data_IF_166217278211
#
_entry.id   IF_166217278211
#
_cell.length_a   1.000
_cell.length_b   1.000
_cell.length_c   1.000
_cell.angle_alpha   90.00
_cell.angle_beta   90.00
_cell.angle_gamma   90.00
#
_symmetry.space_group_name_H-M   'P 1'
#
loop_
_entity.id
_entity.type
_entity.pdbx_description
1 polymer ?
#
# COMPACT_ATOMS: atom_id res chain seq x y z
N UNK A 1 -36.78 -17.09 -8.85
CA UNK A 1 -37.60 -16.92 -7.68
C UNK A 1 -37.66 -16.32 -7.09
N UNK A 2 -39.26 -15.45 -6.23
CA UNK A 2 -39.46 -14.60 -6.08
C UNK A 2 -39.05 -14.28 -4.70
N UNK A 3 -38.12 -12.70 -4.07
CA UNK A 3 -37.41 -12.49 -2.81
C UNK A 3 -39.31 -12.65 -2.04
N UNK A 4 -39.56 -12.85 -0.74
CA UNK A 4 -40.18 -12.40 0.02
C UNK A 4 -39.98 -10.95 0.58
N UNK A 5 -40.92 -10.29 1.02
CA UNK A 5 -40.59 -8.59 1.28
C UNK A 5 -39.75 -8.66 2.77
N UNK A 6 -39.61 -9.78 3.48
CA UNK A 6 -38.87 -9.85 4.89
C UNK A 6 -37.82 -10.12 4.31
N UNK A 7 -37.40 -10.97 3.00
CA UNK A 7 -36.14 -11.11 2.39
C UNK A 7 -35.78 -9.76 1.42
N UNK A 8 -36.64 -8.85 0.99
CA UNK A 8 -36.44 -7.91 0.44
C UNK A 8 -35.55 -6.53 1.42
N UNK A 9 -36.40 -6.51 2.80
CA UNK A 9 -35.88 -5.70 3.50
C UNK A 9 -34.56 -6.31 4.46
N UNK A 10 -34.34 -7.56 4.36
CA UNK A 10 -33.03 -8.19 5.32
C UNK A 10 -32.08 -7.58 3.75
N UNK A 11 -32.12 -7.64 2.72
CA UNK A 11 -31.27 -7.39 1.98
C UNK A 11 -30.94 -6.12 1.37
N UNK A 12 -31.94 -4.93 1.50
CA UNK A 12 -31.63 -3.93 1.38
C UNK A 12 -30.59 -3.32 3.01
N UNK A 13 -31.23 -4.07 4.05
CA UNK A 13 -30.23 -3.73 5.33
C UNK A 13 -28.80 -3.47 5.39
N UNK A 14 -28.72 -5.25 4.57
CA UNK A 14 -27.16 -5.66 4.55
C UNK A 14 -26.90 -4.89 3.48
N UNK A 15 -27.39 -4.27 1.86
CA UNK A 15 -26.37 -3.65 1.08
C UNK A 15 -26.36 -1.77 2.32
N UNK A 16 -26.96 -1.04 3.06
CA UNK A 16 -27.34 -0.31 3.57
C UNK A 16 -25.83 -0.13 4.29
N UNK A 17 -25.71 -0.81 5.41
CA UNK A 17 -24.43 -1.44 6.39
C UNK A 17 -23.37 -1.50 5.58
N UNK A 18 -23.34 -2.12 4.52
CA UNK A 18 -22.03 -2.68 3.44
C UNK A 18 -21.58 -1.34 3.33
N UNK A 19 -22.16 -0.51 2.36
CA UNK A 19 -22.03 1.37 2.26
C UNK A 19 -21.59 1.94 2.93
N UNK A 20 -22.44 1.60 3.97
CA UNK A 20 -21.34 2.81 5.27
C UNK A 20 -20.17 2.17 5.62
N UNK A 21 -19.99 0.88 5.60
CA UNK A 21 -18.81 0.56 6.04
C UNK A 21 -17.80 0.91 4.95
N UNK A 22 -17.87 0.87 3.60
CA UNK A 22 -17.11 1.36 2.34
C UNK A 22 -17.12 2.72 2.77
N UNK A 23 -18.38 3.64 3.27
CA UNK A 23 -17.99 5.25 3.00
C UNK A 23 -16.80 5.23 4.58
N UNK A 24 -16.92 4.53 5.57
CA UNK A 24 -16.07 4.53 6.68
C UNK A 24 -14.51 3.76 6.36
N UNK A 25 -14.67 3.26 5.93
CA UNK A 25 -13.21 1.93 5.34
C UNK A 25 -12.45 3.24 4.86
N UNK A 26 -11.45 2.32 5.23
CA UNK A 26 -9.76 3.13 4.78
C UNK A 26 -8.30 2.18 4.45
N UNK A 27 -7.44 2.30 3.76
CA UNK A 27 -6.51 1.54 3.35
C UNK A 27 -5.43 2.39 4.35
N UNK A 28 -4.37 1.97 4.91
CA UNK A 28 -3.21 2.54 5.18
C UNK A 28 -2.22 1.83 4.58
N UNK A 29 -1.40 1.92 3.62
CA UNK A 29 -0.02 1.31 3.09
C UNK A 29 1.04 1.84 3.68
N UNK A 30 2.13 1.17 4.03
CA UNK A 30 3.31 1.43 4.74
C UNK A 30 4.14 0.54 5.24
N UNK A 31 4.49 0.89 6.34
CA UNK A 31 5.21 -0.41 7.23
C UNK A 31 4.79 -0.34 8.92
N UNK A 32 3.39 -1.36 8.88
CA UNK A 32 3.03 -0.75 10.28
C UNK A 32 3.54 -1.97 11.11
N UNK A 33 3.44 -1.37 12.62
CA UNK A 33 4.06 -1.67 13.83
C UNK A 33 3.92 -3.10 14.03
N UNK A 34 2.58 -3.09 13.86
CA UNK A 34 1.64 -4.63 14.43
C UNK A 34 2.51 -5.67 13.56
N UNK A 35 2.99 -5.70 12.26
CA UNK A 35 3.23 -6.46 11.18
C UNK A 35 5.10 -6.44 10.63
N UNK A 36 5.49 -5.17 10.95
CA UNK A 36 6.55 -5.18 10.89
C UNK A 36 8.42 -4.70 12.05
N UNK A 37 7.04 -4.59 13.12
CA UNK A 37 8.13 -4.00 13.95
C UNK A 37 8.91 -4.37 15.18
N UNK A 38 8.78 -5.85 14.79
CA UNK A 38 10.08 -6.90 15.33
C UNK A 38 11.22 -7.35 14.36
N UNK A 39 10.82 -6.62 12.62
CA UNK A 39 11.57 -6.56 12.19
C UNK A 39 12.82 -5.93 12.03
N UNK A 40 14.00 -6.20 12.55
CA UNK A 40 15.52 -5.48 12.40
C UNK A 40 16.20 -5.67 11.33
N UNK A 41 17.43 -4.95 10.48
CA UNK A 41 18.44 -5.30 10.13
C UNK A 41 19.36 -5.69 11.25
N UNK A 42 20.44 -5.93 10.47
CA UNK A 42 21.68 -6.57 10.94
C UNK A 42 22.46 -5.93 11.95
N UNK A 43 22.16 -4.49 11.94
CA UNK A 43 22.65 -3.47 12.45
C UNK A 43 21.79 -3.17 13.56
N UNK A 44 20.80 -3.52 14.18
CA UNK A 44 19.82 -3.36 14.93
C UNK A 44 18.74 -2.17 14.70
N UNK A 45 19.02 -1.56 13.35
CA UNK A 45 17.70 -0.75 13.25
C UNK A 45 16.84 -1.47 12.89
N UNK A 46 15.77 -0.67 13.52
CA UNK A 46 14.08 -1.40 12.76
C UNK A 46 13.96 -1.23 11.14
N UNK A 47 12.92 -1.79 10.69
CA UNK A 47 12.42 -1.60 9.06
C UNK A 47 11.82 -0.18 8.99
N UNK A 48 11.23 0.04 10.52
CA UNK A 48 10.54 1.73 10.69
C UNK A 48 11.19 2.30 10.65
N UNK A 49 12.47 2.74 11.11
CA UNK A 49 13.17 3.72 10.99
C UNK A 49 14.07 3.99 10.01
N UNK A 50 14.65 2.65 9.45
CA UNK A 50 15.06 2.84 8.39
C UNK A 50 14.20 3.40 6.85
N UNK A 51 13.17 2.98 7.08
CA UNK A 51 12.01 3.23 5.93
C UNK A 51 11.43 5.04 5.99
N UNK A 52 11.50 4.93 7.54
CA UNK A 52 10.96 7.05 7.45
C UNK A 52 12.54 7.69 7.51
N UNK A 53 13.86 6.92 7.80
CA UNK A 53 14.76 8.15 6.78
C UNK A 53 14.87 7.91 5.05
N UNK A 54 14.55 6.98 4.77
CA UNK A 54 14.50 7.16 3.09
C UNK A 54 13.61 7.70 2.74
N UNK A 55 12.28 7.76 3.73
CA UNK A 55 11.31 8.56 3.18
C UNK A 55 11.25 9.85 2.97
N UNK A 56 12.09 10.21 4.00
CA UNK A 56 12.13 11.57 4.42
C UNK A 56 13.50 12.41 4.26
N UNK A 57 14.69 11.65 3.75
CA UNK A 57 15.77 12.11 3.62
C UNK A 57 16.66 12.25 4.80
N UNK A 58 15.83 11.39 5.87
CA UNK A 58 16.95 12.13 6.89
C UNK A 58 18.22 11.21 7.08
N UNK A 59 19.31 12.09 7.30
CA UNK A 59 20.57 11.55 7.00
C UNK A 59 21.20 10.65 5.33
N UNK A 60 20.04 10.73 5.06
CA UNK A 60 20.43 9.59 3.77
C UNK A 60 19.49 10.09 2.25
N UNK A 61 19.81 10.12 1.06
CA UNK A 61 19.53 10.53 0.57
C UNK A 61 18.04 10.46 -0.09
N UNK A 62 16.87 11.03 0.06
CA UNK A 62 15.50 11.04 -0.05
C UNK A 62 15.26 10.09 -1.33
N UNK A 63 14.49 8.98 -0.86
CA UNK A 63 14.45 8.01 -1.58
C UNK A 63 12.70 7.39 -1.61
N UNK A 64 11.52 8.48 -1.66
CA UNK A 64 10.16 8.41 -1.03
C UNK A 64 9.65 7.10 -1.85
N UNK A 65 9.38 5.51 -1.18
CA UNK A 65 8.63 4.90 -2.04
C UNK A 65 7.28 4.49 -1.21
N UNK A 66 6.42 5.95 -0.75
CA UNK A 66 5.00 5.81 -0.36
C UNK A 66 4.42 7.24 -1.22
N UNK A 67 4.89 8.41 -0.66
CA UNK A 67 4.14 10.09 -1.06
C UNK A 67 4.74 10.01 -2.91
N UNK A 68 6.02 9.71 -3.30
CA UNK A 68 6.53 10.04 -4.51
C UNK A 68 5.42 9.41 -5.09
N UNK A 69 5.71 7.49 -5.31
CA UNK A 69 4.82 6.81 -6.07
C UNK A 69 3.65 6.87 -6.43
N UNK A 70 3.17 7.06 -4.64
CA UNK A 70 1.08 6.75 -5.14
C UNK A 70 0.91 8.83 -5.95
N UNK A 71 1.50 9.91 -5.58
CA UNK A 71 1.63 11.31 -6.96
C UNK A 71 1.43 10.62 -7.92
N UNK A 72 2.76 10.05 -8.27
CA UNK A 72 3.04 9.99 -9.87
C UNK A 72 2.29 8.60 -10.48
N UNK A 73 1.77 7.79 -9.61
CA UNK A 73 0.54 6.54 -9.73
C UNK A 73 -1.04 7.28 -9.48
N UNK A 74 -1.30 8.56 -9.58
CA UNK A 74 -2.35 8.86 -8.98
C UNK A 74 -3.14 8.26 -9.87
N UNK A 75 -3.36 8.75 -11.05
CA UNK A 75 -4.55 8.28 -11.81
C UNK A 75 -4.53 6.48 -11.84
N UNK A 76 -3.53 5.66 -11.97
CA UNK A 76 -3.77 4.42 -11.90
C UNK A 76 -4.58 3.68 -10.60
N UNK A 77 -4.02 4.75 -9.43
CA UNK A 77 -4.32 4.34 -8.34
C UNK A 77 -6.02 4.62 -8.28
N UNK A 78 -6.36 5.96 -8.87
CA UNK A 78 -8.09 6.50 -8.49
C UNK A 78 -8.63 5.26 -9.43
N UNK A 79 -8.39 5.12 -10.44
CA UNK A 79 -9.45 4.28 -11.75
C UNK A 79 -9.15 2.78 -11.14
N UNK A 80 -8.46 1.93 -10.17
CA UNK A 80 -8.50 1.08 -9.40
C UNK A 80 -9.73 1.48 -7.95
N UNK A 81 -9.68 2.71 -7.67
CA UNK A 81 -10.34 2.94 -6.60
C UNK A 81 -11.64 3.26 -6.80
N UNK A 82 -12.15 4.02 -8.08
CA UNK A 82 -13.29 4.16 -8.53
C UNK A 82 -13.80 2.26 -9.18
N UNK A 83 -13.24 1.83 -9.72
CA UNK A 83 -13.56 0.58 -10.35
C UNK A 83 -14.05 -0.53 -8.90
N UNK A 84 -13.23 -0.51 -8.13
CA UNK A 84 -13.35 -1.22 -6.84
C UNK A 84 -15.07 -0.63 -6.14
N UNK A 85 -15.35 0.31 -5.86
CA UNK A 85 -16.30 1.48 -5.47
C UNK A 85 -17.82 0.67 -6.13
N UNK A 86 -17.41 0.92 -7.86
CA UNK A 86 -18.08 0.41 -9.11
C UNK A 86 -18.38 -0.90 -8.49
N UNK A 87 -17.99 -1.81 -8.29
CA UNK A 87 -18.62 -3.06 -7.75
C UNK A 87 -19.06 -3.26 -6.14
N UNK A 88 -19.23 -2.51 -5.67
CA UNK A 88 -19.60 -2.34 -4.01
C UNK A 88 -20.80 -1.63 -4.37
N UNK A 89 -21.13 -0.58 -5.41
CA UNK A 89 -22.59 0.08 -5.47
C UNK A 89 -23.11 -1.11 -6.63
N UNK A 90 -22.70 -1.30 -7.75
CA UNK A 90 -23.38 -2.46 -8.52
C UNK A 90 -23.68 -3.80 -8.82
N UNK A 91 -22.75 -4.22 -8.08
CA UNK A 91 -22.43 -5.83 -8.36
C UNK A 91 -22.73 -6.28 -6.57
N UNK A 92 -22.73 -5.95 -5.27
CA UNK A 92 -22.99 -6.19 -4.37
C UNK A 92 -21.37 -6.72 -3.48
N UNK A 93 -20.15 -6.06 -4.08
CA UNK A 93 -19.22 -6.42 -3.35
C UNK A 93 -18.76 -6.21 -2.27
N UNK A 94 -18.04 -6.71 -0.99
CA UNK A 94 -18.55 -6.38 0.17
C UNK A 94 -16.98 -5.04 0.54
N UNK A 95 -17.14 -4.24 1.02
CA UNK A 95 -16.38 -3.03 1.49
C UNK A 95 -14.90 -3.54 1.71
N UNK A 96 -15.23 -4.34 2.76
CA UNK A 96 -14.17 -5.82 2.51
C UNK A 96 -12.61 -5.63 1.84
N UNK A 97 -13.45 -6.49 0.80
CA UNK A 97 -13.02 -7.11 -0.13
C UNK A 97 -12.55 -5.99 -1.03
N UNK A 98 -13.41 -4.61 -1.25
CA UNK A 98 -13.42 -3.74 -2.29
C UNK A 98 -11.57 -2.85 -1.89
N UNK A 99 -11.35 -2.63 -0.05
CA UNK A 99 -10.39 -2.12 0.38
C UNK A 99 -9.62 -2.49 -0.07
N UNK A 100 -9.25 -4.07 0.13
CA UNK A 100 -8.37 -5.35 0.24
C UNK A 100 -7.72 -5.17 -0.87
N UNK A 101 -8.09 -5.13 -2.43
CA UNK A 101 -8.16 -4.98 -3.71
C UNK A 101 -7.51 -3.71 -3.89
N UNK A 102 -7.75 -2.37 -3.52
CA UNK A 102 -7.42 -1.23 -3.42
C UNK A 102 -5.84 -1.33 -2.44
N UNK A 103 -6.02 -2.04 -1.61
CA UNK A 103 -4.51 -1.78 -0.79
C UNK A 103 -3.97 -2.75 -1.39
N UNK A 104 -3.84 -3.75 -2.02
CA UNK A 104 -3.37 -4.68 -3.01
C UNK A 104 -2.41 -3.74 -4.35
N UNK A 105 -3.43 -3.07 -4.77
CA UNK A 105 -2.77 -2.51 -5.79
C UNK A 105 -1.73 -0.97 -5.52
N UNK A 106 -1.92 -0.46 -4.60
CA UNK A 106 -1.26 0.61 -3.61
C UNK A 106 0.32 0.20 -3.09
N UNK A 107 0.10 -1.32 -2.79
CA UNK A 107 1.17 -2.05 -2.33
C UNK A 107 2.14 -2.37 -3.32
N UNK A 108 1.33 -2.37 -4.10
CA UNK A 108 2.00 -3.13 -5.72
C UNK A 108 2.73 -1.39 -5.99
N UNK A 109 2.42 -0.70 -6.21
CA UNK A 109 2.39 0.89 -6.32
C UNK A 109 3.65 1.32 -5.97
N UNK A 110 3.37 0.91 -4.58
CA UNK A 110 5.03 1.60 -3.38
C UNK A 110 6.01 0.27 -3.53
N UNK A 111 5.72 -0.72 -3.77
CA UNK A 111 7.11 -1.79 -4.13
C UNK A 111 7.61 -1.75 -5.89
N UNK A 112 6.64 -0.88 -6.65
CA UNK A 112 7.23 -0.80 -8.15
C UNK A 112 8.27 0.23 -8.40
N UNK A 113 7.97 1.02 -7.13
CA UNK A 113 9.15 2.41 -6.63
C UNK A 113 10.56 1.56 -6.64
N UNK A 114 10.82 0.46 -6.02
CA UNK A 114 12.31 0.08 -6.03
C UNK A 114 12.91 -0.69 -7.12
N UNK A 115 11.93 -1.04 -8.26
CA UNK A 115 12.52 -1.66 -9.38
C UNK A 115 12.79 -0.71 -10.22
N UNK A 116 11.82 0.73 -10.41
CA UNK A 116 11.79 1.71 -11.06
C UNK A 116 12.50 2.85 -10.77
N UNK A 117 13.81 2.97 -9.65
CA UNK A 117 14.18 3.81 -8.97
C UNK A 117 12.97 5.19 -9.05
N UNK A 118 12.25 4.95 -8.35
CA UNK A 118 11.06 5.53 -7.91
C UNK A 118 10.42 6.49 -9.05
N UNK A 119 10.17 5.64 -9.83
CA UNK A 119 9.30 6.02 -11.11
C UNK A 119 10.31 7.20 -11.96
N UNK A 120 11.76 6.87 -11.45
CA UNK A 120 13.09 8.11 -12.17
C UNK A 120 13.02 9.20 -11.35
N UNK A 121 12.21 8.96 -10.30
CA UNK A 121 12.59 10.23 -9.24
C UNK A 121 13.98 9.87 -8.32
N UNK A 122 14.28 9.01 -8.31
CA UNK A 122 15.49 8.50 -7.19
C UNK A 122 16.97 8.86 -7.62
N UNK A 123 17.78 9.52 -6.55
CA UNK A 123 18.98 9.80 -6.91
C UNK A 123 20.03 8.28 -7.24
N UNK A 124 20.81 8.34 -8.16
CA UNK A 124 21.63 6.75 -8.41
C UNK A 124 22.44 7.08 -6.53
N UNK A 125 22.94 5.66 -6.55
CA UNK A 125 23.94 5.45 -5.72
C UNK A 125 25.20 5.51 -5.96
N UNK A 126 26.47 6.22 -5.78
CA UNK A 126 27.59 6.01 -5.84
C UNK A 126 28.75 4.84 -6.19
N UNK A 127 28.92 4.53 -7.17
CA UNK A 127 29.61 3.31 -7.16
C UNK A 127 30.36 3.03 -6.43
N UNK A 128 30.69 3.77 -5.06
CA UNK A 128 31.53 2.65 -3.75
C UNK A 128 30.48 1.90 -2.93
N UNK A 129 29.18 2.85 -3.49
CA UNK A 129 28.45 1.91 -2.41
C UNK A 129 27.79 0.79 -3.47
N UNK A 130 27.63 1.09 -5.07
CA UNK A 130 27.30 -0.26 -5.86
C UNK A 130 28.38 -1.68 -5.31
N UNK A 131 29.59 -1.06 -4.82
CA UNK A 131 30.49 -1.95 -4.92
C UNK A 131 30.61 -2.37 -3.65
N UNK A 132 30.12 -2.01 -2.40
CA UNK A 132 30.10 -2.13 -1.04
C UNK A 132 28.52 -3.12 -1.28
N UNK A 133 28.03 -2.93 -1.25
CA UNK A 133 26.77 -3.74 -1.67
C UNK A 133 26.62 -4.99 -3.01
N UNK A 134 27.50 -5.18 -3.78
CA UNK A 134 27.52 -6.27 -4.76
C UNK A 134 26.39 -6.34 -5.64
N UNK A 135 25.62 -5.19 -5.88
CA UNK A 135 24.04 -4.89 -6.45
C UNK A 135 23.96 -3.20 -6.82
N UNK A 136 23.43 -3.02 -8.28
CA UNK A 136 22.99 -1.70 -8.60
C UNK A 136 22.05 -1.45 -8.26
N UNK A 137 20.94 -1.62 -7.34
CA UNK A 137 19.60 -0.98 -7.31
C UNK A 137 19.89 -0.59 -6.03
N UNK A 138 18.97 0.32 -5.72
CA UNK A 138 18.87 0.92 -4.68
C UNK A 138 18.34 0.36 -3.75
N UNK A 139 18.04 0.15 -2.46
CA UNK A 139 17.12 -0.12 -1.55
C UNK A 139 16.74 -1.48 -1.66
N UNK A 140 17.65 -2.18 -2.07
CA UNK A 140 17.36 -3.44 -2.78
C UNK A 140 18.36 -4.58 -2.13
N UNK A 141 19.65 -4.67 -1.06
CA UNK A 141 20.57 -5.08 -0.47
C UNK A 141 20.35 -6.54 0.13
N UNK A 142 19.02 -6.23 0.90
CA UNK A 142 18.70 -7.12 1.82
C UNK A 142 17.34 -7.35 1.29
N UNK A 143 16.41 -6.87 0.55
CA UNK A 143 14.33 -6.84 0.24
C UNK A 143 13.93 -6.98 1.40
N UNK A 144 14.92 -6.79 3.04
CA UNK A 144 13.64 -6.45 3.90
C UNK A 144 12.80 -5.23 3.91
N UNK A 145 13.08 -4.03 3.34
CA UNK A 145 12.29 -2.93 3.02
C UNK A 145 11.32 -3.09 2.36
N UNK A 146 11.14 -3.34 1.38
CA UNK A 146 10.49 -4.06 0.08
C UNK A 146 9.18 -5.06 0.42
N UNK A 147 9.94 -5.90 0.86
CA UNK A 147 9.09 -7.10 1.64
C UNK A 147 8.40 -6.76 2.88
N UNK A 148 8.75 -5.68 3.12
CA UNK A 148 8.27 -5.16 4.70
C UNK A 148 6.40 -4.22 4.51
N UNK A 149 6.70 -3.53 2.93
CA UNK A 149 5.19 -2.87 2.52
C UNK A 149 4.37 -3.47 2.84
N UNK A 150 2.82 -3.11 3.62
CA UNK A 150 1.86 -3.92 3.43
C UNK A 150 1.06 -2.88 3.15
N UNK A 151 -0.56 -3.65 3.34
CA UNK A 151 -1.75 -2.44 4.02
C UNK A 151 -2.35 -3.03 5.00
N UNK A 152 -3.13 -2.34 5.58
CA UNK A 152 -4.42 -2.20 6.60
C UNK A 152 -5.92 -2.04 6.13
N UNK A 153 -6.92 -2.42 6.60
CA UNK A 153 -8.36 -2.00 6.54
C UNK A 153 -8.30 -1.43 7.94
N UNK A 154 -9.23 -0.58 7.54
CA UNK A 154 -9.70 0.04 9.06
C UNK A 154 -11.42 0.68 8.71
N UNK A 155 -11.77 1.29 9.94
CA UNK A 155 -12.75 1.61 9.97
C UNK A 155 -14.14 0.97 9.21
N UNK A 156 -14.13 -0.22 8.99
CA UNK A 156 -15.65 -0.70 9.20
C UNK A 156 -15.51 -2.05 9.81
#
# INVERSE_FOLDING_TARGET
MTLTPEQMLANTRAYLANLEKAKRGFVAVGLPSEEVGSKVYGDGQTVATVGARHEYGAGVPRRSFLRVPFTTKRDELSTAIAKQFEDVFQRGKSAEQALGLIGTVAVNISKGAFTTRGYGEWPDITQETKDAKGSSQVLIDTGILRGSITYVVRGI
#
